data_IF_846950553806
#
_entry.id   IF_846950553806
#
_cell.length_a   1.000
_cell.length_b   1.000
_cell.length_c   1.000
_cell.angle_alpha   90.00
_cell.angle_beta   90.00
_cell.angle_gamma   90.00
#
_symmetry.space_group_name_H-M   'P 1'
#
loop_
_entity.id
_entity.type
_entity.pdbx_description
1 polymer ?
#
# COMPACT_ATOMS: atom_id res chain seq x y z
N UNK A 1 2.62 19.34 27.57
CA UNK A 1 2.08 19.61 26.45
C UNK A 1 3.34 19.87 25.34
N UNK A 2 3.95 20.99 25.70
CA UNK A 2 5.41 21.29 25.56
C UNK A 2 6.60 20.15 25.23
N UNK A 3 7.04 19.88 26.30
CA UNK A 3 7.81 18.56 26.34
C UNK A 3 6.83 17.36 25.46
N UNK A 4 5.73 16.80 25.19
CA UNK A 4 5.84 15.73 24.66
C UNK A 4 5.44 16.43 23.24
N UNK A 5 5.23 17.35 22.52
CA UNK A 5 5.64 17.91 21.10
C UNK A 5 7.08 17.68 21.35
N UNK A 6 8.09 18.42 21.76
CA UNK A 6 9.55 18.31 21.30
C UNK A 6 9.92 16.49 21.34
N UNK A 7 9.43 15.91 22.22
CA UNK A 7 9.98 14.91 22.17
C UNK A 7 9.24 13.91 20.81
N UNK A 8 8.03 14.14 20.36
CA UNK A 8 7.71 13.88 18.94
C UNK A 8 8.69 14.45 17.97
N UNK A 9 8.98 15.55 18.07
CA UNK A 9 9.55 15.87 16.96
C UNK A 9 11.06 15.30 16.91
N UNK A 10 11.87 15.19 17.97
CA UNK A 10 13.14 14.23 18.21
C UNK A 10 13.39 13.10 17.33
N UNK A 11 12.08 12.59 17.75
CA UNK A 11 11.93 11.15 17.59
C UNK A 11 11.48 10.65 15.63
N UNK A 12 10.45 12.26 15.59
CA UNK A 12 10.47 12.25 14.07
C UNK A 12 11.76 12.49 13.12
N UNK A 13 12.79 13.41 13.55
CA UNK A 13 14.05 13.94 13.01
C UNK A 13 14.46 12.39 12.69
N UNK A 14 14.89 12.17 14.22
CA UNK A 14 15.81 10.59 14.53
C UNK A 14 15.52 9.69 13.36
N UNK A 15 14.16 9.22 13.30
CA UNK A 15 13.82 8.36 12.34
C UNK A 15 13.89 8.87 10.67
N UNK A 16 13.77 9.99 10.59
CA UNK A 16 14.84 10.69 9.21
C UNK A 16 15.23 10.72 8.59
N UNK A 17 16.69 10.62 10.29
CA UNK A 17 18.04 10.71 9.29
C UNK A 17 18.23 9.09 9.64
N UNK A 18 17.91 7.84 10.13
CA UNK A 18 17.99 6.83 10.12
C UNK A 18 17.93 6.26 8.44
N UNK A 19 16.35 6.40 7.99
CA UNK A 19 15.62 6.09 7.00
C UNK A 19 16.60 6.65 5.94
N UNK A 20 17.05 7.95 5.98
CA UNK A 20 18.17 8.70 4.89
C UNK A 20 18.92 7.81 4.57
N UNK A 21 19.96 6.72 5.19
CA UNK A 21 20.75 6.84 5.44
C UNK A 21 20.67 5.08 4.82
N UNK A 22 19.58 4.53 4.64
CA UNK A 22 19.10 3.17 4.49
C UNK A 22 18.81 3.24 2.91
N UNK A 23 19.61 2.37 2.40
CA UNK A 23 18.69 1.74 1.04
C UNK A 23 17.73 0.93 0.73
N UNK A 24 16.90 1.11 -0.01
CA UNK A 24 15.64 0.78 -0.07
C UNK A 24 15.40 -0.36 -1.38
N UNK A 25 14.60 -0.85 -1.38
CA UNK A 25 14.54 -1.82 -2.71
C UNK A 25 13.72 -1.02 -3.51
N UNK A 26 14.71 -0.65 -4.50
CA UNK A 26 13.98 -0.03 -6.00
C UNK A 26 13.08 -1.06 -6.98
N UNK A 27 11.80 -0.51 -6.75
CA UNK A 27 10.98 -1.62 -7.54
C UNK A 27 11.35 -1.63 -9.06
N UNK A 28 11.28 -2.82 -10.00
CA UNK A 28 11.29 -2.30 -11.56
C UNK A 28 9.99 -1.85 -12.06
N UNK A 29 10.73 -1.18 -13.00
CA UNK A 29 9.36 0.05 -13.84
C UNK A 29 8.28 -1.09 -14.34
N UNK A 30 7.41 -0.33 -14.81
CA UNK A 30 6.03 -1.05 -15.06
C UNK A 30 6.10 -1.95 -16.46
N UNK A 31 5.56 -3.04 -16.10
CA UNK A 31 5.93 -4.17 -17.34
C UNK A 31 4.43 -4.70 -17.88
N UNK A 32 4.26 -5.13 -19.22
CA UNK A 32 2.81 -5.61 -19.62
C UNK A 32 1.42 -5.91 -18.39
N UNK A 33 1.94 -6.92 -17.60
CA UNK A 33 0.70 -7.00 -16.09
C UNK A 33 0.57 -6.06 -15.62
N UNK A 34 1.61 -4.98 -15.37
CA UNK A 34 1.29 -4.04 -14.21
C UNK A 34 0.46 -2.61 -15.48
N UNK A 35 0.52 -3.08 -16.45
CA UNK A 35 -0.39 -1.90 -17.57
C UNK A 35 -1.86 -2.71 -17.81
N UNK A 36 -1.95 -3.83 -17.78
CA UNK A 36 -2.94 -4.76 -17.73
C UNK A 36 -3.57 -4.10 -16.47
N UNK A 37 -3.47 -4.31 -15.50
CA UNK A 37 -3.68 -4.19 -13.84
C UNK A 37 -4.39 -2.54 -14.41
N UNK A 38 -3.47 -1.81 -14.46
CA UNK A 38 -4.10 -0.19 -14.52
C UNK A 38 -5.05 0.16 -15.46
N UNK A 39 -5.43 -0.74 -16.72
CA UNK A 39 -5.51 -0.11 -17.77
C UNK A 39 -7.20 -1.38 -17.51
N UNK A 40 -7.60 -2.15 -16.57
CA UNK A 40 -8.45 -3.26 -16.15
C UNK A 40 -9.68 -1.98 -15.32
N UNK A 41 -9.03 -0.87 -14.49
CA UNK A 41 -9.72 0.10 -14.06
C UNK A 41 -10.52 0.56 -14.91
N UNK A 42 -12.46 0.18 -14.25
CA UNK A 42 -13.25 0.17 -14.44
C UNK A 42 -13.76 1.64 -14.55
N UNK A 43 -13.42 3.01 -14.18
CA UNK A 43 -13.11 4.20 -13.72
C UNK A 43 -12.17 5.36 -14.56
N UNK A 44 -12.80 6.28 -15.53
CA UNK A 44 -11.81 6.96 -15.22
C UNK A 44 -10.82 8.03 -14.55
N UNK A 45 -9.74 7.89 -14.45
CA UNK A 45 -9.15 8.85 -13.45
C UNK A 45 -8.97 9.99 -14.01
N UNK A 46 -9.03 10.82 -12.42
CA UNK A 46 -8.46 12.16 -12.46
C UNK A 46 -7.25 12.76 -12.55
N UNK A 47 -6.83 13.76 -13.23
CA UNK A 47 -5.56 14.16 -13.41
C UNK A 47 -4.66 14.04 -12.07
N UNK A 48 -5.68 14.55 -10.86
CA UNK A 48 -4.69 14.58 -9.80
C UNK A 48 -4.47 12.83 -9.48
N UNK A 49 -5.07 12.20 -9.70
CA UNK A 49 -5.26 10.84 -9.67
C UNK A 49 -4.09 9.75 -10.19
N UNK A 50 -4.29 10.04 -11.38
CA UNK A 50 -3.02 10.42 -12.69
C UNK A 50 -1.75 10.36 -11.91
N UNK A 51 -1.69 12.24 -11.40
CA UNK A 51 -0.42 12.31 -10.76
C UNK A 51 -0.16 11.46 -9.42
N UNK A 52 -0.83 11.14 -8.79
CA UNK A 52 -0.38 10.50 -7.42
C UNK A 52 -0.27 9.08 -7.48
N UNK A 53 -1.02 8.39 -8.69
CA UNK A 53 -0.53 7.09 -9.12
C UNK A 53 1.25 6.88 -9.75
N UNK A 54 1.81 8.13 -10.45
CA UNK A 54 2.81 8.06 -11.45
C UNK A 54 4.13 8.68 -10.24
N UNK A 55 3.61 9.46 -9.17
CA UNK A 55 4.65 10.02 -7.97
C UNK A 55 4.62 8.48 -7.05
N UNK A 56 3.90 7.66 -6.80
CA UNK A 56 3.90 6.82 -5.41
C UNK A 56 4.72 5.53 -6.67
N UNK A 57 4.49 5.59 -8.10
CA UNK A 57 5.67 4.81 -8.55
C UNK A 57 6.98 5.58 -8.86
N UNK A 58 6.75 5.96 -8.74
CA UNK A 58 8.29 6.85 -9.27
C UNK A 58 8.88 6.83 -7.82
N UNK A 59 8.22 6.88 -6.51
CA UNK A 59 8.86 6.82 -5.62
C UNK A 59 9.39 5.82 -4.84
N UNK A 60 8.79 4.56 -5.72
CA UNK A 60 8.83 2.86 -5.54
C UNK A 60 9.86 2.24 -6.09
N UNK A 61 10.39 3.25 -7.17
CA UNK A 61 11.42 3.14 -8.20
C UNK A 61 12.26 3.41 -7.61
N UNK A 62 12.56 3.76 -6.71
CA UNK A 62 13.44 4.20 -6.06
C UNK A 62 14.56 4.00 -5.20
N UNK A 63 15.67 4.09 -4.74
CA UNK A 63 17.14 3.15 -4.37
C UNK A 63 16.78 4.11 -2.74
N UNK A 64 15.53 4.80 -2.40
CA UNK A 64 15.71 5.08 -1.15
C UNK A 64 14.34 4.75 -0.57
N UNK A 65 14.06 4.49 0.74
CA UNK A 65 12.38 3.98 1.17
C UNK A 65 11.53 5.08 0.82
N UNK A 66 10.68 4.45 0.03
CA UNK A 66 9.38 5.84 0.06
C UNK A 66 8.98 6.00 1.34
N UNK A 67 8.28 6.87 1.65
CA UNK A 67 7.78 7.83 2.79
C UNK A 67 6.63 8.42 2.34
N UNK A 68 5.57 8.40 2.26
CA UNK A 68 4.62 9.15 0.96
C UNK A 68 3.17 9.13 1.85
N UNK A 69 2.53 10.55 2.02
CA UNK A 69 1.06 10.70 2.46
C UNK A 69 0.27 11.21 1.47
N UNK A 70 -0.82 10.11 1.26
CA UNK A 70 -1.31 10.34 0.17
C UNK A 70 -2.60 10.98 0.84
N UNK A 71 -3.41 12.55 0.32
CA UNK A 71 -4.30 13.08 1.19
C UNK A 71 -5.04 13.45 0.41
N UNK A 72 -7.00 13.19 0.61
CA UNK A 72 -8.12 13.61 -0.43
C UNK A 72 -8.92 12.82 -0.17
N UNK A 73 -10.13 13.44 0.17
CA UNK A 73 -11.39 12.99 0.53
C UNK A 73 -11.98 11.57 0.13
N UNK A 74 -13.02 11.10 1.20
CA UNK A 74 -13.70 10.10 1.06
C UNK A 74 -14.42 9.62 -0.89
N UNK A 75 -14.07 8.47 -1.14
CA UNK A 75 -14.32 8.55 -2.65
C UNK A 75 -13.54 8.98 -3.82
N UNK A 76 -11.85 9.50 -3.37
CA UNK A 76 -11.16 10.07 -4.45
C UNK A 76 -10.37 9.03 -5.00
N UNK A 77 -10.74 7.91 -5.15
CA UNK A 77 -10.25 6.91 -5.83
C UNK A 77 -8.35 6.87 -4.72
N UNK A 78 -8.36 7.21 -3.48
CA UNK A 78 -7.04 6.41 -2.73
C UNK A 78 -6.85 4.80 -2.85
N UNK A 79 -7.83 3.97 -2.35
CA UNK A 79 -7.93 2.96 -2.07
C UNK A 79 -7.18 2.68 -4.06
N UNK A 80 -7.53 2.67 -5.01
CA UNK A 80 -6.77 2.40 -6.33
C UNK A 80 -5.71 2.65 -6.65
N UNK A 81 -5.05 3.61 -6.00
CA UNK A 81 -3.59 4.29 -5.84
C UNK A 81 -2.51 2.97 -5.14
N UNK A 82 -3.41 2.82 -3.75
CA UNK A 82 -2.48 1.67 -3.08
C UNK A 82 -2.74 0.62 -3.46
N UNK A 83 -4.10 0.12 -4.30
CA UNK A 83 -3.82 -1.02 -4.91
C UNK A 83 -3.05 -1.24 -6.15
N UNK A 84 -2.26 -0.25 -7.53
CA UNK A 84 -1.77 -0.32 -8.61
C UNK A 84 0.17 -0.68 -7.26
N UNK A 85 0.13 0.39 -6.32
CA UNK A 85 1.43 0.20 -5.44
C UNK A 85 1.55 -1.12 -5.01
N UNK A 86 0.60 -1.95 -4.59
CA UNK A 86 0.46 -3.10 -3.95
C UNK A 86 0.56 -4.32 -5.59
N UNK A 87 0.15 -3.64 -6.55
CA UNK A 87 0.20 -4.76 -7.57
C UNK A 87 1.74 -4.73 -8.26
N UNK A 88 2.47 -3.85 -8.02
CA UNK A 88 3.84 -3.37 -8.85
C UNK A 88 4.52 -3.74 -7.74
N UNK A 89 4.32 -3.92 -6.15
CA UNK A 89 5.60 -4.58 -5.11
C UNK A 89 5.22 -6.30 -5.16
N UNK A 90 3.63 -6.56 -5.30
CA UNK A 90 3.53 -8.40 -5.68
C UNK A 90 4.33 -8.63 -6.82
N UNK A 91 4.50 -8.03 -8.06
CA UNK A 91 4.93 -8.33 -9.37
C UNK A 91 6.64 -8.06 -8.90
N UNK A 92 7.04 -7.84 -8.28
CA UNK A 92 8.05 -7.50 -8.18
C UNK A 92 8.67 -8.90 -6.67
N UNK A 93 7.77 -9.52 -6.83
CA UNK A 93 7.95 -10.65 -5.63
C UNK A 93 8.20 -10.53 -4.25
N UNK A 94 7.22 -8.83 -4.17
CA UNK A 94 7.51 -8.77 -2.31
C UNK A 94 6.12 -8.65 -1.87
N UNK A 95 6.33 -9.29 -0.38
CA UNK A 95 4.56 -9.51 0.09
C UNK A 95 3.94 -7.83 0.71
N UNK A 96 2.83 -8.00 0.48
CA UNK A 96 2.03 -6.42 0.75
C UNK A 96 1.38 -6.37 2.25
N UNK A 97 1.40 -5.29 3.17
CA UNK A 97 0.70 -5.43 4.12
C UNK A 97 -0.21 -3.99 4.22
N UNK A 98 -1.35 -4.55 4.57
CA UNK A 98 -2.28 -3.24 4.30
C UNK A 98 -2.76 -3.03 5.71
N UNK A 99 -2.40 -1.79 6.31
CA UNK A 99 -2.49 -2.01 8.30
C UNK A 99 -3.97 -0.56 7.70
N UNK A 100 -5.58 -1.07 8.60
CA UNK A 100 -6.50 -0.40 9.02
C UNK A 100 -6.95 -0.20 10.25
N UNK A 101 -7.69 0.59 11.03
CA UNK A 101 -7.71 0.89 12.13
C UNK A 101 -9.23 0.05 12.79
N UNK A 102 -9.75 -0.39 12.20
CA UNK A 102 -11.16 -1.67 12.50
C UNK A 102 -11.26 -2.23 11.34
N UNK A 103 -12.22 -3.69 12.14
CA UNK A 103 -12.12 -4.46 11.48
C UNK A 103 -12.92 -4.76 10.53
N UNK A 104 -13.79 -3.57 10.18
CA UNK A 104 -14.82 -3.22 9.52
C UNK A 104 -14.27 -2.93 8.08
N UNK A 105 -13.14 -2.17 7.98
CA UNK A 105 -12.56 -1.54 7.37
C UNK A 105 -11.49 -2.99 6.89
N UNK A 106 -10.94 -3.34 7.83
CA UNK A 106 -10.48 -4.62 6.81
C UNK A 106 -10.85 -5.41 6.05
N UNK A 107 -12.40 -5.79 6.62
CA UNK A 107 -13.43 -6.63 5.69
C UNK A 107 -13.78 -5.95 4.53
N UNK A 108 -13.82 -4.83 4.39
CA UNK A 108 -14.10 -4.02 3.32
C UNK A 108 -12.96 -4.26 2.39
N UNK A 109 -11.75 -3.88 2.80
CA UNK A 109 -10.14 -3.85 1.72
C UNK A 109 -10.19 -5.35 1.33
N UNK A 110 -10.44 -6.18 2.48
CA UNK A 110 -10.26 -7.64 1.50
C UNK A 110 -11.02 -8.19 0.55
N UNK A 111 -12.64 -7.53 0.70
CA UNK A 111 -13.52 -7.76 -0.44
C UNK A 111 -12.79 -7.36 -1.79
N UNK A 112 -13.00 -5.76 -1.43
CA UNK A 112 -12.22 -4.60 -2.72
C UNK A 112 -11.04 -5.54 -3.72
N UNK A 113 -10.09 -5.75 -2.50
CA UNK A 113 -8.35 -6.55 -3.12
C UNK A 113 -9.18 -7.77 -3.82
N UNK A 114 -9.45 -8.69 -3.45
CA UNK A 114 -9.92 -9.97 -3.68
C UNK A 114 -10.68 -9.57 -5.10
N UNK A 115 -11.78 -8.95 -5.36
CA UNK A 115 -12.52 -8.39 -6.45
C UNK A 115 -11.64 -7.27 -7.49
N UNK A 116 -11.05 -7.09 -7.37
CA UNK A 116 -9.46 -5.95 -8.36
C UNK A 116 -8.42 -6.82 -8.42
N UNK A 117 -8.45 -7.81 -7.80
CA UNK A 117 -7.23 -8.70 -8.45
C UNK A 117 -7.55 -10.51 -8.30
N UNK A 118 -8.68 -10.36 -9.33
CA UNK A 118 -9.73 -11.51 -9.53
C UNK A 118 -9.00 -12.33 -10.69
N UNK A 119 -8.69 -11.59 -11.26
CA UNK A 119 -7.64 -12.18 -12.97
C UNK A 119 -6.41 -12.20 -12.65
N UNK A 120 -5.45 -12.10 -11.26
CA UNK A 120 -4.45 -12.33 -10.91
C UNK A 120 -4.41 -13.49 -9.74
N UNK A 121 -2.92 -14.65 -10.55
CA UNK A 121 -2.50 -15.56 -9.15
C UNK A 121 -1.82 -15.11 -7.90
N UNK A 122 -2.90 -13.75 -7.30
CA UNK A 122 -2.06 -13.50 -6.09
C UNK A 122 -3.33 -13.51 -5.03
N UNK A 123 -2.54 -14.59 -3.48
CA UNK A 123 -3.24 -14.61 -2.84
C UNK A 123 -3.31 -13.48 -2.06
N UNK A 124 -4.86 -13.28 -1.65
CA UNK A 124 -5.36 -12.11 -0.44
C UNK A 124 -5.63 -12.99 0.90
N UNK A 125 -5.04 -12.19 1.90
CA UNK A 125 -5.59 -12.42 3.31
C UNK A 125 -6.13 -11.75 3.65
N UNK A 126 -7.31 -11.74 4.87
CA UNK A 126 -7.31 -10.97 5.96
C UNK A 126 -7.11 -11.62 7.65
N UNK A 127 -6.27 -10.80 8.16
CA UNK A 127 -6.20 -10.82 9.63
C UNK A 127 -7.09 -9.64 10.27
N UNK A 128 -8.01 -10.06 11.03
CA UNK A 128 -9.27 -9.47 11.65
C UNK A 128 -9.74 -9.93 12.66
N UNK A 129 -10.58 -8.99 13.77
CA UNK A 129 -11.14 -9.83 14.53
C UNK A 129 -12.48 -10.87 14.34
N UNK A 130 -12.77 -11.02 12.95
CA UNK A 130 -13.54 -11.94 12.33
C UNK A 130 -13.69 -13.26 12.05
N UNK A 131 -12.19 -13.41 12.14
CA UNK A 131 -11.38 -14.77 11.87
C UNK A 131 -11.21 -15.44 13.17
N UNK A 132 -11.39 -16.71 13.39
CA UNK A 132 -11.08 -17.73 14.46
C UNK A 132 -9.66 -18.16 14.78
N UNK A 133 -9.16 -17.80 16.26
CA UNK A 133 -7.53 -18.31 16.59
C UNK A 133 -7.03 -18.99 15.61
N UNK A 134 -7.89 -20.25 14.76
CA UNK A 134 -7.10 -21.13 14.45
C UNK A 134 -6.94 -20.74 12.92
N UNK A 135 -7.93 -20.19 11.99
CA UNK A 135 -7.76 -19.28 10.79
C UNK A 135 -6.66 -18.30 10.98
N UNK A 136 -6.32 -17.28 12.03
CA UNK A 136 -5.67 -16.38 11.82
C UNK A 136 -4.10 -17.11 12.03
N UNK A 137 -3.48 -18.41 12.94
CA UNK A 137 -2.44 -19.15 12.94
C UNK A 137 -2.12 -19.45 11.75
N UNK A 138 -3.36 -20.26 10.64
CA UNK A 138 -3.41 -21.14 9.42
C UNK A 138 -2.54 -19.30 8.81
N UNK A 139 -3.25 -18.20 8.61
CA UNK A 139 -2.69 -16.88 7.93
C UNK A 139 -1.61 -16.62 7.91
N UNK A 140 -1.20 -17.06 9.33
CA UNK A 140 0.55 -16.32 10.03
C UNK A 140 1.77 -17.27 9.44
N UNK A 141 1.04 -18.94 8.97
CA UNK A 141 1.92 -19.64 8.57
C UNK A 141 2.26 -19.93 7.27
N UNK A 142 0.94 -19.28 6.49
CA UNK A 142 1.44 -19.21 5.02
C UNK A 142 2.17 -18.54 4.25
#
# INVERSE_FOLDING_TARGET
MQHQVENIAEDLIKLYAERSQLKGFAFSIDDIYQQEFDNDFPYVETEDQLRSIKEVKKDMESDHPMDRLLVGDVGFGKTEVAMRAAFKAVNDHKQVAILVPTTVLAQQHYTNFKERFNDFPINIEVLSRFKSKSEQTIILEN
#
